data_IF_435312538361
#
_entry.id   IF_435312538361
#
_cell.length_a   1.000
_cell.length_b   1.000
_cell.length_c   1.000
_cell.angle_alpha   90.00
_cell.angle_beta   90.00
_cell.angle_gamma   90.00
#
_symmetry.space_group_name_H-M   'P 1'
#
loop_
_entity.id
_entity.type
_entity.pdbx_description
1 polymer ?
#
# COMPACT_ATOMS: atom_id res chain seq x y z
N UNK A 1 -14.38 -19.02 5.59
CA UNK A 1 -14.57 -19.32 7.31
C UNK A 1 -15.75 -20.00 7.43
N UNK A 2 -15.98 -21.17 8.39
CA UNK A 2 -17.53 -21.14 8.79
C UNK A 2 -18.00 -21.26 10.32
N UNK A 3 -19.50 -21.13 10.41
CA UNK A 3 -19.58 -20.85 11.81
C UNK A 3 -19.66 -21.97 12.42
N UNK A 4 -20.12 -23.51 11.97
CA UNK A 4 -19.35 -24.44 11.86
C UNK A 4 -18.33 -24.65 12.64
N UNK A 5 -17.39 -24.74 12.27
CA UNK A 5 -15.59 -24.63 12.57
C UNK A 5 -15.14 -23.64 13.82
N UNK A 6 -16.33 -22.94 14.43
CA UNK A 6 -16.09 -21.99 15.49
C UNK A 6 -14.91 -21.08 14.70
N UNK A 7 -14.13 -20.86 13.64
CA UNK A 7 -12.79 -20.54 13.17
C UNK A 7 -13.77 -19.01 12.01
N UNK A 8 -14.48 -18.33 12.64
CA UNK A 8 -15.00 -16.92 12.33
C UNK A 8 -14.90 -15.82 12.89
N UNK A 9 -13.81 -14.79 12.22
CA UNK A 9 -13.67 -13.50 12.83
C UNK A 9 -14.56 -12.37 12.36
N UNK A 10 -15.08 -12.00 13.20
CA UNK A 10 -16.16 -11.17 12.89
C UNK A 10 -14.89 -10.09 12.48
N UNK A 11 -15.63 -9.25 11.36
CA UNK A 11 -15.24 -7.64 10.79
C UNK A 11 -14.65 -6.51 11.92
N UNK A 12 -15.18 -6.52 12.77
CA UNK A 12 -15.41 -5.63 14.21
C UNK A 12 -14.22 -6.04 15.09
N UNK A 13 -13.84 -7.43 15.16
CA UNK A 13 -12.72 -7.75 15.66
C UNK A 13 -11.62 -7.94 15.17
N UNK A 14 -11.52 -8.08 13.66
CA UNK A 14 -10.83 -7.30 13.10
C UNK A 14 -10.37 -6.09 12.46
N UNK A 15 -11.14 -5.18 12.68
CA UNK A 15 -10.60 -3.59 12.27
C UNK A 15 -10.55 -2.98 13.86
N UNK A 16 -10.61 -3.67 15.33
CA UNK A 16 -10.24 -3.34 16.30
C UNK A 16 -8.97 -3.64 16.63
N UNK A 17 -8.35 -5.09 15.97
CA UNK A 17 -6.75 -5.14 16.13
C UNK A 17 -5.90 -4.61 14.77
N UNK A 18 -6.54 -4.18 13.65
CA UNK A 18 -5.79 -4.32 12.59
C UNK A 18 -6.56 -2.96 11.28
N UNK A 19 -6.33 -2.46 11.03
CA UNK A 19 -6.79 -1.02 9.96
C UNK A 19 -7.26 -1.65 8.60
N UNK A 20 -8.32 -0.74 8.30
CA UNK A 20 -9.14 -1.21 6.77
C UNK A 20 -8.16 -1.87 6.03
N UNK A 21 -6.94 -0.67 5.81
CA UNK A 21 -6.22 -0.87 5.01
C UNK A 21 -5.56 -2.37 4.81
N UNK A 22 -5.11 -2.82 6.05
CA UNK A 22 -4.37 -4.42 6.60
C UNK A 22 -5.50 -5.11 5.24
N UNK A 23 -6.84 -5.35 5.59
CA UNK A 23 -7.77 -5.72 4.80
C UNK A 23 -8.03 -5.72 3.14
N UNK A 24 -7.60 -4.30 2.93
CA UNK A 24 -7.27 -4.10 1.36
C UNK A 24 -6.22 -4.44 1.17
N UNK A 25 -5.11 -4.85 1.36
CA UNK A 25 -3.95 -5.02 1.09
C UNK A 25 -3.82 -6.66 1.21
N UNK A 26 -4.79 -7.36 1.76
CA UNK A 26 -4.47 -8.67 2.25
C UNK A 26 -5.83 -9.51 0.94
N UNK A 27 -6.75 -8.61 0.33
CA UNK A 27 -7.73 -9.02 -0.64
C UNK A 27 -6.39 -8.46 -2.28
N UNK A 28 -5.57 -7.53 -2.03
CA UNK A 28 -4.92 -7.35 -3.38
C UNK A 28 -3.40 -8.37 -3.36
N UNK A 29 -2.89 -8.96 -2.18
CA UNK A 29 -1.81 -10.18 -2.09
C UNK A 29 -2.35 -10.83 -3.07
N UNK A 30 -3.63 -11.40 -2.66
CA UNK A 30 -4.07 -12.71 -2.94
C UNK A 30 -5.23 -12.59 -4.45
N UNK A 31 -5.30 -13.94 -5.13
CA UNK A 31 -6.18 -13.84 -5.95
C UNK A 31 -7.22 -13.56 -5.45
N UNK A 32 -8.68 -13.16 -6.26
CA UNK A 32 -9.86 -13.06 -5.32
C UNK A 32 -10.55 -14.40 -5.49
N UNK A 33 -10.16 -15.39 -6.36
CA UNK A 33 -10.61 -16.60 -6.68
C UNK A 33 -9.81 -17.73 -5.70
N UNK A 34 -9.09 -17.27 -5.43
CA UNK A 34 -7.69 -18.46 -3.96
C UNK A 34 -8.70 -18.23 -2.96
N UNK A 35 -8.24 -19.67 -1.64
CA UNK A 35 -8.11 -19.13 -0.58
C UNK A 35 -7.13 -18.31 0.22
N UNK A 36 -8.18 -17.39 0.48
CA UNK A 36 -7.07 -16.38 1.65
C UNK A 36 -6.87 -16.92 3.01
N UNK A 37 -5.56 -17.92 3.31
CA UNK A 37 -5.27 -17.60 5.01
C UNK A 37 -4.79 -16.77 5.62
N UNK A 38 -5.96 -16.16 6.14
CA UNK A 38 -5.45 -14.91 6.51
C UNK A 38 -4.83 -15.43 8.51
N UNK A 39 -3.62 -15.71 8.04
CA UNK A 39 -2.86 -16.06 9.40
C UNK A 39 -1.42 -14.77 9.51
N UNK A 40 -0.62 -14.88 10.98
CA UNK A 40 -0.11 -14.03 11.40
C UNK A 40 1.37 -13.68 10.20
N UNK A 41 1.63 -14.39 9.26
CA UNK A 41 2.73 -14.60 8.42
C UNK A 41 1.62 -13.49 7.30
N UNK A 42 1.02 -13.89 6.76
CA UNK A 42 0.39 -12.13 5.51
C UNK A 42 0.22 -11.19 6.15
N UNK A 43 -0.07 -10.96 7.33
CA UNK A 43 -0.53 -9.72 8.03
C UNK A 43 1.08 -8.96 8.65
N UNK A 44 2.24 -9.99 8.90
CA UNK A 44 3.46 -9.55 9.03
C UNK A 44 3.95 -9.03 7.41
N UNK A 45 3.46 -9.43 6.50
CA UNK A 45 3.93 -9.22 4.95
C UNK A 45 3.54 -7.81 4.75
N UNK A 46 2.24 -8.05 5.11
CA UNK A 46 1.72 -6.63 4.80
C UNK A 46 1.94 -5.61 6.17
N UNK A 47 2.28 -5.89 7.00
CA UNK A 47 3.07 -4.76 7.97
C UNK A 47 4.48 -4.17 7.14
N UNK A 48 5.02 -5.37 6.73
CA UNK A 48 6.39 -5.28 6.13
C UNK A 48 6.53 -3.88 5.01
N UNK A 49 5.57 -4.20 3.65
CA UNK A 49 4.94 -3.45 2.78
C UNK A 49 4.63 -2.39 3.13
N UNK A 50 3.92 -2.20 4.34
CA UNK A 50 3.16 -0.86 4.70
C UNK A 50 4.14 0.49 5.30
N UNK A 51 5.21 -0.57 6.25
CA UNK A 51 6.80 0.51 6.12
C UNK A 51 7.19 0.93 5.45
N UNK A 52 7.60 0.02 3.84
CA UNK A 52 7.99 0.38 3.14
C UNK A 52 7.23 1.46 2.03
N UNK A 53 5.78 1.64 2.21
CA UNK A 53 5.41 2.62 1.57
C UNK A 53 4.73 4.48 2.07
N UNK A 54 4.94 4.09 3.93
CA UNK A 54 5.37 4.90 4.68
C UNK A 54 6.29 5.73 4.52
N UNK A 55 7.42 4.95 4.48
CA UNK A 55 8.53 5.57 4.02
C UNK A 55 8.63 6.68 3.10
N UNK A 56 8.11 5.82 2.03
CA UNK A 56 7.76 6.45 0.73
C UNK A 56 7.08 8.04 0.68
N UNK A 57 5.96 7.97 0.96
CA UNK A 57 5.19 8.90 2.01
C UNK A 57 6.08 10.26 2.32
N UNK A 58 6.83 9.67 3.58
CA UNK A 58 7.69 10.65 4.06
C UNK A 58 8.70 11.18 3.63
N UNK A 59 9.37 10.34 2.65
CA UNK A 59 10.03 11.18 1.69
C UNK A 59 9.43 11.93 0.73
N UNK A 60 8.63 11.79 -0.01
CA UNK A 60 7.77 12.88 -0.46
C UNK A 60 7.71 14.16 -0.01
N UNK A 61 7.23 14.28 1.39
CA UNK A 61 6.80 15.30 2.69
C UNK A 61 8.18 15.95 2.48
N UNK A 62 9.50 15.47 2.71
CA UNK A 62 10.87 16.22 2.82
C UNK A 62 11.19 16.48 1.33
N UNK A 63 10.74 16.15 0.29
CA UNK A 63 11.50 16.98 -0.82
C UNK A 63 10.45 17.97 -1.42
N UNK A 64 9.40 18.06 -0.92
CA UNK A 64 8.80 19.59 -0.56
C UNK A 64 8.27 19.64 -2.59
N UNK A 65 8.48 18.56 -3.15
CA UNK A 65 7.92 18.45 -4.20
C UNK A 65 6.89 18.88 -4.71
N UNK A 66 6.02 19.69 -5.09
CA UNK A 66 4.61 20.77 -5.07
C UNK A 66 4.01 20.17 -6.40
N UNK A 67 4.43 18.74 -7.18
CA UNK A 67 3.96 18.17 -8.28
C UNK A 67 3.45 17.36 -8.26
N UNK A 68 2.15 16.81 -8.33
CA UNK A 68 1.47 15.69 -8.59
C UNK A 68 1.20 14.84 -9.70
N UNK A 69 2.34 15.69 -10.44
CA UNK A 69 3.11 14.45 -11.95
C UNK A 69 3.66 13.34 -11.74
N UNK A 70 2.64 12.71 -12.52
CA UNK A 70 3.15 11.08 -12.52
C UNK A 70 2.99 10.87 -13.53
N UNK A 71 3.56 9.51 -14.59
CA UNK A 71 3.41 8.86 -15.74
C UNK A 71 1.67 8.49 -15.90
N UNK A 72 0.73 8.54 -16.24
CA UNK A 72 -0.15 8.69 -16.48
C UNK A 72 -0.83 7.41 -17.29
N UNK A 73 0.51 7.07 -18.37
CA UNK A 73 -0.04 5.84 -19.07
C UNK A 73 0.75 4.12 -17.52
N UNK A 74 1.65 4.97 -17.10
CA UNK A 74 2.16 3.80 -16.08
C UNK A 74 1.18 3.74 -15.11
N UNK A 75 0.61 4.68 -14.55
CA UNK A 75 -1.05 4.11 -13.72
C UNK A 75 -1.67 3.57 -14.13
N UNK A 76 -2.36 3.88 -15.26
CA UNK A 76 -3.38 3.11 -16.05
C UNK A 76 -3.33 2.09 -16.24
N UNK A 77 -1.81 1.58 -16.74
CA UNK A 77 -1.04 -0.17 -16.62
C UNK A 77 -1.17 -0.57 -14.79
N UNK A 78 -1.40 0.03 -13.88
CA UNK A 78 -1.78 -0.45 -12.60
C UNK A 78 -3.26 -0.37 -12.71
N UNK A 79 -4.01 0.56 -13.03
CA UNK A 79 -5.32 0.10 -12.25
C UNK A 79 -6.04 -0.96 -13.23
N UNK A 80 -5.79 -1.00 -15.08
CA UNK A 80 -5.98 -1.98 -15.62
C UNK A 80 -5.65 -3.28 -15.41
N UNK A 81 -4.28 -3.46 -14.12
CA UNK A 81 -4.46 -5.00 -13.52
C UNK A 81 -5.61 -5.18 -12.51
N UNK A 82 -5.76 -4.46 -11.60
CA UNK A 82 -6.80 -3.97 -10.84
C UNK A 82 -8.11 -4.41 -11.38
N UNK A 83 -8.58 -3.79 -12.38
CA UNK A 83 -9.75 -3.79 -12.98
C UNK A 83 -9.85 -5.50 -13.51
N UNK A 84 -9.11 -5.48 -14.43
CA UNK A 84 -8.61 -7.46 -14.70
C UNK A 84 -8.89 -8.49 -13.60
N UNK A 85 -8.46 -7.88 -12.49
CA UNK A 85 -8.86 -8.71 -11.06
C UNK A 85 -7.15 -9.56 -11.53
N UNK A 86 -6.06 -8.85 -12.40
CA UNK A 86 -4.57 -9.59 -12.62
C UNK A 86 -3.92 -8.92 -11.19
N UNK A 87 -4.19 -9.66 -9.94
CA UNK A 87 -3.56 -8.60 -8.29
C UNK A 87 -2.04 -9.35 -8.91
N UNK A 88 -1.76 -10.86 -8.99
CA UNK A 88 -0.50 -11.18 -9.00
C UNK A 88 0.61 -10.22 -9.65
N UNK A 89 -0.05 -9.51 -10.92
CA UNK A 89 0.32 -8.51 -11.81
C UNK A 89 1.05 -7.13 -10.86
N UNK A 90 -0.11 -6.91 -10.81
CA UNK A 90 0.03 -5.54 -9.69
C UNK A 90 0.89 -5.86 -8.77
N UNK A 91 0.67 -6.79 -7.82
CA UNK A 91 1.90 -6.60 -6.88
C UNK A 91 3.40 -6.90 -7.52
N UNK A 92 3.70 -7.84 -8.55
CA UNK A 92 4.74 -7.63 -8.79
C UNK A 92 5.09 -6.15 -9.79
N UNK A 93 4.45 -5.45 -10.11
CA UNK A 93 4.60 -3.94 -10.68
C UNK A 93 4.64 -3.03 -9.28
N UNK A 94 4.16 -3.11 -8.38
CA UNK A 94 4.25 -2.65 -7.16
C UNK A 94 5.32 -2.75 -6.21
N UNK A 95 5.72 -4.33 -6.26
CA UNK A 95 7.13 -4.45 -5.71
C UNK A 95 8.18 -3.60 -6.78
N UNK A 96 8.27 -3.67 -8.19
CA UNK A 96 8.93 -3.32 -8.85
C UNK A 96 9.29 -1.88 -8.74
N UNK A 97 7.91 -0.93 -8.57
CA UNK A 97 7.87 0.67 -8.19
C UNK A 97 8.78 1.09 -7.09
N UNK A 98 8.34 -0.10 -5.93
CA UNK A 98 9.01 0.41 -4.69
C UNK A 98 10.46 -0.03 -4.72
N UNK A 99 10.88 -0.93 -5.76
CA UNK A 99 12.29 -0.96 -5.49
C UNK A 99 13.04 0.11 -6.13
N UNK A 100 12.32 0.38 -7.07
CA UNK A 100 12.69 1.54 -7.61
C UNK A 100 13.27 2.83 -7.46
N UNK A 101 12.09 3.20 -6.84
CA UNK A 101 11.43 4.74 -5.20
C UNK A 101 12.89 4.20 -4.90
N UNK A 102 13.37 2.97 -4.08
CA UNK A 102 13.86 2.86 -3.02
C UNK A 102 15.63 3.41 -3.84
N UNK A 103 16.13 2.55 -5.41
CA UNK A 103 17.21 3.19 -5.72
C UNK A 103 16.85 4.40 -6.33
N UNK A 104 16.53 4.74 -7.06
CA UNK A 104 16.24 6.03 -7.31
C UNK A 104 15.82 7.50 -7.24
N UNK A 105 15.28 7.55 -5.80
CA UNK A 105 14.27 8.62 -5.47
C UNK A 105 13.43 9.23 -6.49
N UNK A 106 13.18 8.83 -7.28
CA UNK A 106 12.47 9.59 -8.32
C UNK A 106 11.21 10.24 -8.10
N UNK A 107 10.65 11.75 -7.71
CA UNK A 107 10.07 12.19 -7.65
C UNK A 107 8.41 11.75 -8.62
N UNK A 108 8.73 11.41 -9.56
CA UNK A 108 7.46 10.44 -10.52
C UNK A 108 7.29 9.62 -9.97
N UNK A 109 8.18 8.42 -9.86
CA UNK A 109 7.57 7.35 -9.54
C UNK A 109 6.96 6.75 -7.89
N UNK A 110 7.61 7.92 -7.05
CA UNK A 110 6.99 8.33 -5.40
C UNK A 110 5.38 8.67 -5.91
N UNK A 111 5.38 9.81 -6.72
CA UNK A 111 3.84 10.12 -7.00
C UNK A 111 3.10 9.27 -7.26
N UNK A 112 3.85 8.43 -8.73
CA UNK A 112 2.68 7.41 -8.68
C UNK A 112 2.15 6.44 -7.94
N UNK A 113 3.33 5.95 -7.12
CA UNK A 113 2.70 5.30 -5.97
C UNK A 113 1.65 5.49 -5.05
N UNK A 114 2.40 7.30 -4.57
CA UNK A 114 1.11 7.83 -3.57
C UNK A 114 -0.47 7.74 -4.36
N UNK A 115 -0.45 8.11 -6.06
CA UNK A 115 -1.66 8.13 -6.60
C UNK A 115 -2.06 7.03 -6.71
N UNK A 116 -1.42 6.01 -6.92
CA UNK A 116 -1.91 4.82 -6.98
C UNK A 116 -2.71 4.42 -5.58
N UNK A 117 -2.29 4.66 -4.51
CA UNK A 117 -2.50 3.90 -2.96
C UNK A 117 -3.94 4.50 -2.64
N UNK A 118 -3.61 5.69 -3.16
CA UNK A 118 -4.46 7.37 -2.77
C UNK A 118 -6.17 6.49 -4.17
N UNK A 119 -6.11 6.44 -5.06
CA UNK A 119 -7.03 6.02 -5.74
C UNK A 119 -7.39 4.89 -5.26
N UNK A 120 -6.93 3.72 -4.77
CA UNK A 120 -7.79 2.63 -3.78
C UNK A 120 -8.07 2.63 -2.80
N UNK A 121 -8.10 3.78 -2.22
CA UNK A 121 -8.55 4.43 -1.02
C UNK A 121 -8.11 3.58 0.46
N UNK A 122 -6.68 3.89 0.44
CA UNK A 122 -5.91 3.61 1.07
C UNK A 122 -5.66 5.25 2.21
N UNK A 123 -5.13 5.30 3.64
CA UNK A 123 -5.49 6.08 4.14
C UNK A 123 -3.97 6.54 4.90
N UNK A 124 -2.94 6.11 3.94
CA UNK A 124 -1.40 6.29 4.24
C UNK A 124 -1.35 8.05 4.17
N UNK A 125 -1.95 9.14 3.74
CA UNK A 125 -1.72 10.26 3.73
C UNK A 125 -2.21 10.85 4.38
N UNK A 126 -3.36 10.17 5.31
CA UNK A 126 -4.23 10.60 6.66
C UNK A 126 -3.11 11.04 7.60
N UNK A 127 -1.41 10.09 8.02
CA UNK A 127 -0.74 10.93 8.94
C UNK A 127 -0.27 11.82 8.73
N UNK A 128 0.13 12.73 9.89
CA UNK A 128 0.33 14.05 9.73
C UNK A 128 2.36 13.73 9.27
N UNK A 129 2.81 13.25 7.97
CA UNK A 129 4.27 13.14 7.90
C UNK A 129 4.93 14.91 8.22
N UNK A 130 4.51 15.75 7.66
CA UNK A 130 5.05 17.06 7.61
C UNK A 130 5.57 17.63 8.88
N UNK A 131 4.86 17.06 9.99
CA UNK A 131 5.66 17.35 11.48
C UNK A 131 6.54 16.65 11.92
N UNK A 132 6.48 15.77 11.24
CA UNK A 132 8.32 14.56 11.60
C UNK A 132 9.09 15.56 10.82
N UNK A 133 9.17 16.10 9.58
CA UNK A 133 10.19 16.90 8.94
C UNK A 133 11.49 17.53 9.69
N UNK A 134 10.70 18.61 10.30
CA UNK A 134 11.61 18.94 11.31
C UNK A 134 12.48 18.29 12.15
N UNK A 135 12.35 17.35 12.49
CA UNK A 135 12.96 16.45 13.79
C UNK A 135 13.60 15.69 12.69
N UNK A 136 13.22 15.14 11.81
CA UNK A 136 14.42 14.18 10.65
C UNK A 136 15.59 15.35 10.14
N UNK A 137 15.40 16.82 10.12
CA UNK A 137 16.53 17.78 9.79
C UNK A 137 17.49 17.89 11.12
N UNK A 138 16.97 17.58 12.30
CA UNK A 138 18.06 17.52 13.47
C UNK A 138 18.94 16.85 13.61
N UNK A 139 18.53 15.70 13.07
CA UNK A 139 19.39 14.09 13.62
C UNK A 139 20.17 14.07 12.18
#
# INVERSE_FOLDING_TARGET
MSKSLNNVFLARDFIAKYSTDHLRMAFLLNSITSIINFDENLLNNINLLFKKIKKIYFFSSLSNDDKNQYNESEFKSFMTEIYGLRFSNFNKKLNELIKEINVSKNPLSINLLINILDSLGFNFKQFDYDKFVPIYHEW
#
